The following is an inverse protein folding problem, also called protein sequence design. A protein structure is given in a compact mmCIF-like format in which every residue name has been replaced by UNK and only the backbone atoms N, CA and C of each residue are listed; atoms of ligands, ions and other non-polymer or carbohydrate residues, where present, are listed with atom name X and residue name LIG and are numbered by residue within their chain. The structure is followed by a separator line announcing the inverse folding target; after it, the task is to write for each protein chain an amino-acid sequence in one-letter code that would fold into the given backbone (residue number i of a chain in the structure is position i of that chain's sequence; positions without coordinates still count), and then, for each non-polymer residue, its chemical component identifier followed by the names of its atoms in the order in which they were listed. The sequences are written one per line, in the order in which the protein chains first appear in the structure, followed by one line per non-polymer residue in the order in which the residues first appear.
data_IF_558576378133
#
_entry.id   IF_558576378133
#
_cell.length_a   1.000
_cell.length_b   1.000
_cell.length_c   1.000
_cell.angle_alpha   90.00
_cell.angle_beta   90.00
_cell.angle_gamma   90.00
#
_symmetry.space_group_name_H-M   'P 1'
#
loop_
_entity.id
_entity.type
_entity.pdbx_description
1 polymer ?
#
# COMPACT_ATOMS: atom_id res chain seq x y z
N UNK A 1 -15.78 -15.88 6.25
CA UNK A 1 -15.94 -14.61 6.89
C UNK A 1 -14.96 -14.66 8.06
N UNK A 2 -14.03 -13.86 8.43
CA UNK A 2 -13.62 -13.56 9.63
C UNK A 2 -13.86 -12.23 10.28
N UNK A 3 -14.82 -11.92 11.55
CA UNK A 3 -15.58 -10.86 11.66
C UNK A 3 -14.60 -11.04 13.20
N UNK A 4 -14.55 -9.61 13.49
CA UNK A 4 -13.75 -9.66 14.86
C UNK A 4 -14.24 -9.01 15.67
N UNK A 5 -14.68 -9.19 17.27
CA UNK A 5 -15.65 -9.24 17.90
C UNK A 5 -14.27 -7.58 18.65
N UNK A 6 -15.71 -6.28 18.76
CA UNK A 6 -14.93 -5.34 19.08
C UNK A 6 -16.12 -4.96 20.34
N UNK A 7 -14.80 -5.24 21.49
CA UNK A 7 -15.95 -5.00 22.85
C UNK A 7 -15.70 -3.72 23.44
N UNK A 8 -16.83 -2.73 23.53
CA UNK A 8 -16.76 -1.87 23.99
C UNK A 8 -16.79 -1.81 25.56
N UNK A 9 -16.63 -0.61 26.11
CA UNK A 9 -16.18 0.00 27.24
C UNK A 9 -17.71 -0.83 28.53
N UNK A 10 -18.47 -0.59 28.14
CA UNK A 10 -19.88 -0.92 28.67
C UNK A 10 -20.10 -2.75 28.64
N UNK A 11 -19.02 -2.94 27.95
CA UNK A 11 -19.47 -4.52 27.92
C UNK A 11 -19.93 -5.22 26.72
N UNK A 12 -20.48 -4.47 25.80
CA UNK A 12 -20.92 -4.96 24.64
C UNK A 12 -20.09 -5.48 23.77
N UNK A 13 -20.74 -6.68 23.18
CA UNK A 13 -19.82 -7.29 22.29
C UNK A 13 -20.67 -6.98 20.92
N UNK A 14 -19.91 -6.00 20.10
CA UNK A 14 -20.94 -5.75 18.44
C UNK A 14 -20.20 -6.43 18.05
N UNK A 15 -20.64 -6.75 16.75
CA UNK A 15 -19.95 -7.67 15.56
C UNK A 15 -19.30 -6.44 14.82
N UNK A 16 -18.34 -6.70 14.67
CA UNK A 16 -17.10 -5.75 14.22
C UNK A 16 -17.88 -5.72 12.57
N UNK A 17 -17.82 -4.12 11.90
CA UNK A 17 -17.96 -4.63 10.58
C UNK A 17 -16.59 -5.74 9.95
N UNK A 18 -17.45 -6.83 8.94
CA UNK A 18 -16.64 -7.56 8.07
C UNK A 18 -15.54 -7.06 7.28
N UNK A 19 -14.35 -7.50 7.75
CA UNK A 19 -12.91 -7.03 6.82
C UNK A 19 -13.24 -6.98 5.70
N UNK A 20 -13.08 -5.84 5.02
CA UNK A 20 -12.98 -5.88 3.58
C UNK A 20 -12.01 -6.27 3.04
N UNK A 21 -11.04 -7.89 3.47
CA UNK A 21 -9.80 -8.08 2.60
C UNK A 21 -10.80 -9.06 2.47
N UNK A 22 -11.74 -10.18 2.25
CA UNK A 22 -12.39 -11.26 1.69
C UNK A 22 -12.79 -10.80 0.79
N UNK A 23 -13.48 -9.50 0.70
CA UNK A 23 -14.28 -9.80 -0.45
C UNK A 23 -13.66 -8.30 -1.67
N UNK A 24 -12.27 -8.00 -1.16
CA UNK A 24 -11.19 -7.47 -1.82
C UNK A 24 -10.80 -8.69 -2.15
N UNK A 25 -10.20 -9.09 -1.90
CA UNK A 25 -9.64 -10.79 -2.81
C UNK A 25 -10.68 -11.47 -3.54
N UNK A 26 -11.90 -11.03 -3.50
CA UNK A 26 -12.42 -12.33 -4.10
C UNK A 26 -13.22 -11.22 -5.25
N UNK A 27 -12.94 -9.92 -5.22
CA UNK A 27 -13.60 -8.89 -6.32
C UNK A 27 -11.95 -8.72 -7.22
N UNK A 28 -10.93 -8.93 -6.75
CA UNK A 28 -9.39 -8.71 -8.10
C UNK A 28 -9.61 -9.81 -8.90
N UNK A 29 -9.98 -11.31 -8.36
CA UNK A 29 -10.05 -12.19 -8.99
C UNK A 29 -8.50 -12.85 -9.76
N UNK A 30 -7.99 -12.31 -11.07
CA UNK A 30 -7.40 -13.03 -11.63
C UNK A 30 -6.55 -12.31 -12.44
N UNK A 31 -6.47 -10.77 -11.81
CA UNK A 31 -5.76 -9.75 -12.61
C UNK A 31 -4.09 -9.38 -12.01
N UNK A 32 -3.60 -9.84 -12.77
CA UNK A 32 -2.08 -9.73 -12.51
C UNK A 32 -1.34 -9.36 -11.45
N UNK A 33 -1.90 -8.01 -12.22
CA UNK A 33 -1.45 -6.83 -10.99
C UNK A 33 -1.69 -7.37 -9.98
N UNK A 34 -2.60 -7.11 -9.58
CA UNK A 34 -3.02 -6.96 -7.86
C UNK A 34 -2.37 -8.89 -7.37
N UNK A 35 -2.60 -9.64 -7.72
CA UNK A 35 -1.84 -11.18 -7.53
C UNK A 35 -0.24 -10.83 -7.63
N UNK A 36 0.10 -10.33 -8.26
CA UNK A 36 1.81 -9.95 -8.28
C UNK A 36 1.87 -8.76 -6.90
N UNK A 37 1.40 -7.67 -6.72
CA UNK A 37 1.22 -7.01 -5.46
C UNK A 37 0.71 -7.49 -4.05
N UNK A 38 -0.33 -8.32 -4.11
CA UNK A 38 -0.29 -8.89 -3.25
C UNK A 38 0.51 -10.54 -2.61
N UNK A 39 1.10 -11.22 -3.18
CA UNK A 39 2.14 -12.21 -2.99
C UNK A 39 3.43 -11.17 -2.60
N UNK A 40 3.85 -10.44 -3.15
CA UNK A 40 4.77 -9.46 -2.51
C UNK A 40 4.05 -8.66 -0.64
N UNK A 41 3.27 -8.61 -0.66
CA UNK A 41 2.59 -8.73 0.91
C UNK A 41 2.45 -9.70 1.37
N UNK A 42 2.15 -10.80 1.53
CA UNK A 42 2.23 -12.20 1.32
C UNK A 42 3.50 -12.96 1.85
N UNK A 43 4.56 -12.24 1.95
CA UNK A 43 5.85 -12.52 2.42
C UNK A 43 6.13 -12.68 4.03
N UNK A 44 6.51 -13.61 4.88
CA UNK A 44 6.51 -14.47 6.02
C UNK A 44 7.29 -12.63 6.89
N UNK A 45 8.27 -12.43 5.71
CA UNK A 45 8.83 -11.30 6.95
C UNK A 45 8.67 -9.77 6.97
N UNK A 46 8.29 -9.00 7.44
CA UNK A 46 8.16 -7.07 7.43
C UNK A 46 8.52 -7.12 6.03
N UNK A 47 7.83 -6.62 4.91
CA UNK A 47 8.40 -5.94 4.61
C UNK A 47 9.44 -4.54 4.35
N UNK A 48 10.38 -4.65 3.08
CA UNK A 48 11.30 -3.52 3.58
C UNK A 48 11.21 -2.72 2.46
N UNK A 49 12.35 -1.54 2.56
CA UNK A 49 11.87 -0.67 1.20
C UNK A 49 11.98 -1.28 -0.29
N UNK A 50 12.79 -2.12 -0.72
CA UNK A 50 12.75 -2.62 -1.84
C UNK A 50 11.03 -3.52 -2.29
N UNK A 51 10.52 -4.17 -1.56
CA UNK A 51 9.21 -4.73 -1.65
C UNK A 51 7.98 -3.71 -1.54
N UNK A 52 8.32 -2.73 -0.90
CA UNK A 52 7.38 -1.67 -0.89
C UNK A 52 7.17 -0.95 -2.02
N UNK A 53 8.18 -0.45 -2.71
CA UNK A 53 8.61 0.09 -3.95
C UNK A 53 7.88 -0.65 -5.16
N UNK A 54 8.04 -1.80 -4.93
CA UNK A 54 7.64 -2.79 -5.89
C UNK A 54 6.36 -2.75 -5.99
N UNK A 55 5.65 -2.58 -4.79
CA UNK A 55 3.98 -2.62 -5.08
C UNK A 55 3.50 -1.29 -5.28
N UNK A 56 4.35 -0.18 -5.37
CA UNK A 56 4.51 1.31 -5.65
C UNK A 56 4.10 1.46 -6.78
N UNK A 57 5.34 0.53 -7.81
CA UNK A 57 5.76 0.27 -9.08
C UNK A 57 4.11 -0.38 -10.20
N UNK A 58 3.76 -1.18 -8.91
CA UNK A 58 2.71 -2.07 -9.86
C UNK A 58 1.32 -1.32 -9.94
N UNK A 59 1.44 -0.63 -8.32
CA UNK A 59 -0.07 0.12 -8.57
C UNK A 59 -0.34 1.20 -9.70
N UNK A 60 1.34 2.36 -9.66
CA UNK A 60 1.42 3.40 -10.66
C UNK A 60 1.47 3.12 -12.18
N UNK A 61 1.62 1.44 -12.28
CA UNK A 61 1.97 0.62 -13.72
C UNK A 61 0.35 0.91 -14.19
N UNK A 62 -0.37 -0.33 -13.13
CA UNK A 62 -1.80 -0.11 -13.12
C UNK A 62 -2.71 0.86 -13.72
N UNK A 63 -2.53 2.12 -13.08
CA UNK A 63 -3.75 2.94 -13.01
C UNK A 63 -3.00 4.33 -14.10
N UNK A 64 -1.87 3.73 -15.38
CA UNK A 64 -1.71 4.58 -16.36
C UNK A 64 -3.19 4.63 -17.37
N UNK A 65 -3.32 5.76 -17.19
CA UNK A 65 -2.10 7.24 -17.52
C UNK A 65 -2.66 8.18 -16.39
N UNK A 66 -3.42 7.87 -15.58
CA UNK A 66 -3.59 8.43 -14.50
C UNK A 66 -2.72 8.50 -13.27
N UNK A 67 -2.48 9.49 -12.12
CA UNK A 67 -1.71 8.76 -11.20
C UNK A 67 -2.43 9.08 -9.62
N UNK A 68 -1.33 8.75 -8.54
CA UNK A 68 -2.09 8.45 -7.41
C UNK A 68 -2.59 9.66 -6.82
N UNK A 69 -1.67 10.85 -7.25
CA UNK A 69 -2.52 12.15 -6.75
C UNK A 69 -3.62 12.85 -7.39
N UNK A 70 -3.78 12.50 -8.97
CA UNK A 70 -4.85 12.86 -9.39
C UNK A 70 -5.97 11.87 -9.10
N UNK A 71 -5.97 10.81 -8.55
CA UNK A 71 -7.23 9.71 -7.71
C UNK A 71 -7.32 9.86 -6.43
N UNK A 72 -6.87 11.76 -6.02
CA UNK A 72 -6.99 11.50 -4.23
C UNK A 72 -6.52 10.72 -3.30
N UNK A 73 -5.69 9.23 -4.03
CA UNK A 73 -5.27 8.70 -3.23
C UNK A 73 -4.58 8.75 -1.93
N UNK A 74 -3.46 9.35 -2.49
CA UNK A 74 -2.10 10.23 -1.10
C UNK A 74 -2.21 11.71 -2.38
N UNK A 75 -1.34 12.65 -1.75
CA UNK A 75 -0.63 13.75 -2.10
C UNK A 75 0.16 13.58 -2.48
N UNK A 76 0.86 14.55 -3.55
CA UNK A 76 2.13 14.57 -3.96
C UNK A 76 3.50 14.61 -3.11
N UNK A 77 2.93 15.22 -1.52
CA UNK A 77 4.28 15.47 -0.82
C UNK A 77 4.92 13.74 0.04
N UNK A 78 3.61 13.55 0.35
CA UNK A 78 3.55 11.94 0.68
C UNK A 78 3.96 10.95 0.07
N UNK A 79 3.50 10.76 -1.37
CA UNK A 79 4.32 10.13 -2.32
C UNK A 79 5.66 10.58 -2.65
N UNK A 80 6.20 11.77 -2.69
CA UNK A 80 7.45 12.05 -2.53
C UNK A 80 8.56 11.46 -1.61
N UNK A 81 7.39 11.45 -0.24
CA UNK A 81 8.19 11.31 0.87
C UNK A 81 8.40 9.89 0.89
N UNK A 82 7.73 9.14 0.64
CA UNK A 82 7.86 7.65 0.47
C UNK A 82 8.81 7.73 -0.76
N UNK A 83 8.75 8.02 -2.18
CA UNK A 83 9.62 7.54 -2.53
C UNK A 83 10.91 8.10 -2.43
N UNK A 84 10.99 9.05 -1.93
CA UNK A 84 12.33 9.54 -1.15
C UNK A 84 12.81 8.93 -0.21
N UNK A 85 12.53 8.22 0.49
CA UNK A 85 12.50 6.96 2.05
C UNK A 85 13.28 5.67 1.62
N UNK A 86 12.37 5.15 -0.19
CA UNK A 86 12.70 4.39 -0.28
C UNK A 86 13.74 3.84 -1.19
N UNK A 87 13.90 5.09 -1.90
CA UNK A 87 15.22 5.19 -2.59
C UNK A 87 16.34 5.16 -2.12
N UNK A 88 16.63 6.70 -1.34
CA UNK A 88 17.72 7.14 -0.84
C UNK A 88 18.78 6.61 0.03
N UNK A 89 19.66 6.00 -0.12
CA UNK A 89 20.65 5.57 0.76
C UNK A 89 21.07 6.26 2.15
N UNK A 90 20.84 8.26 1.92
CA UNK A 90 20.96 9.07 2.91
C UNK A 90 19.89 9.08 3.48
N UNK A 91 19.06 8.56 3.58
CA UNK A 91 17.87 8.35 4.22
C UNK A 91 17.91 7.17 5.26
N UNK A 92 17.83 5.85 4.16
CA UNK A 92 17.46 4.82 4.98
C UNK A 92 18.40 3.64 4.55
N UNK A 93 19.72 4.36 4.72
CA UNK A 93 20.65 3.31 5.03
C UNK A 93 20.69 2.26 3.74
N UNK A 94 21.25 1.19 4.33
CA UNK A 94 21.65 -0.19 3.27
C UNK A 94 20.07 -0.78 3.27
N UNK A 95 18.96 -0.42 3.95
CA UNK A 95 17.54 -0.84 3.56
C UNK A 95 17.06 -0.63 2.16
N UNK A 96 17.79 1.14 2.16
CA UNK A 96 17.36 1.54 0.49
C UNK A 96 16.89 0.96 -0.65
N UNK A 97 16.69 1.21 -1.37
CA UNK A 97 16.55 0.43 -2.81
C UNK A 97 17.40 0.30 -3.74
N UNK A 98 18.31 1.33 -3.44
CA UNK A 98 19.31 1.73 -4.46
C UNK A 98 20.48 1.80 -3.46
N UNK A 99 21.41 0.66 -3.89
CA UNK A 99 23.03 1.09 -3.41
C UNK A 99 23.61 2.41 -2.91
N UNK A 100 23.54 3.01 -4.33
CA UNK A 100 24.02 4.62 -4.21
C UNK A 100 22.89 5.41 -5.37
N UNK A 101 22.06 6.67 -4.41
CA UNK A 101 21.66 7.47 -5.14
C UNK A 101 21.77 8.77 -4.73
N UNK A 102 22.36 9.87 -5.19
CA UNK A 102 21.77 10.92 -5.13
C UNK A 102 20.65 11.94 -4.78
N UNK A 103 20.46 12.64 -4.07
CA UNK A 103 19.36 13.08 -3.48
C UNK A 103 18.81 13.95 -2.42
N UNK A 104 18.17 14.98 -2.27
CA UNK A 104 18.01 16.05 -0.78
C UNK A 104 16.33 15.91 -0.74
N UNK A 105 15.98 14.45 0.19
CA UNK A 105 14.25 14.70 -0.11
C UNK A 105 14.32 15.67 0.83
N UNK A 106 13.16 16.44 0.27
CA UNK A 106 12.18 17.73 1.34
C UNK A 106 11.52 16.89 2.26
N UNK A 107 10.88 15.88 2.58
CA UNK A 107 9.89 15.27 3.35
C UNK A 107 10.36 13.56 3.29
N UNK A 108 10.51 13.12 4.27
CA UNK A 108 10.70 11.77 4.30
C UNK A 108 9.89 11.02 5.52
N UNK A 109 9.51 9.70 4.96
CA UNK A 109 9.16 8.82 6.20
C UNK A 109 10.39 7.67 6.68
N UNK A 110 9.48 7.35 7.88
CA UNK A 110 9.55 5.86 8.38
C UNK A 110 9.28 4.76 7.82
N UNK A 111 10.28 3.57 7.59
CA UNK A 111 9.28 2.05 7.12
C UNK A 111 8.06 1.77 7.78
N UNK A 112 7.79 2.15 9.17
CA UNK A 112 6.53 1.91 9.45
C UNK A 112 5.16 2.72 9.14
N UNK A 113 5.47 4.45 8.80
CA UNK A 113 4.70 5.13 7.57
C UNK A 113 4.73 4.94 6.27
N UNK A 114 6.09 4.08 6.19
CA UNK A 114 5.88 3.38 4.36
C UNK A 114 5.41 2.62 4.37
N UNK A 115 5.26 1.71 4.89
CA UNK A 115 4.50 0.24 5.13
C UNK A 115 2.65 0.69 5.45
N UNK A 116 2.52 1.70 6.33
CA UNK A 116 1.15 2.07 6.26
C UNK A 116 0.82 2.57 4.99
N UNK A 117 1.64 3.70 4.36
CA UNK A 117 0.88 4.02 3.29
C UNK A 117 0.96 3.20 2.17
N UNK A 118 1.65 2.63 1.88
CA UNK A 118 1.20 1.38 1.22
C UNK A 118 0.17 0.43 1.16
N UNK A 119 0.18 -0.09 2.26
CA UNK A 119 -1.49 -0.58 2.55
C UNK A 119 -2.58 -0.06 2.55
N UNK A 120 -2.55 1.56 3.11
CA UNK A 120 -3.92 2.30 2.85
C UNK A 120 -3.77 2.53 1.12
N UNK A 121 -2.62 2.64 0.24
CA UNK A 121 -2.83 2.48 -1.27
C UNK A 121 -3.45 1.34 -1.95
N UNK A 122 -2.92 0.12 -1.31
CA UNK A 122 -3.47 -1.03 -1.95
C UNK A 122 -4.90 -0.91 -1.37
N UNK A 123 -5.26 -0.60 -0.80
CA UNK A 123 -6.79 -0.75 -0.27
C UNK A 123 -7.70 -0.20 -1.29
N UNK A 124 -7.29 1.38 -1.19
CA UNK A 124 -7.74 1.88 -2.53
C UNK A 124 -7.58 1.87 -3.53
N UNK A 125 -6.25 1.21 -4.23
CA UNK A 125 -6.29 0.73 -5.22
C UNK A 125 -7.44 -0.74 -5.99
N UNK A 126 -7.21 -2.03 -5.19
CA UNK A 126 -8.13 -3.04 -4.92
C UNK A 126 -10.07 -2.38 -5.16
N UNK A 127 -10.09 -1.58 -4.30
CA UNK A 127 -11.44 -0.56 -4.37
C UNK A 127 -11.74 -0.52 -6.02
N UNK A 128 -11.05 0.41 -6.13
CA UNK A 128 -11.31 0.72 -7.20
C UNK A 128 -11.16 0.18 -8.80
N UNK A 129 -9.95 -1.16 -8.71
CA UNK A 129 -10.32 -2.15 -9.87
C UNK A 129 -11.90 -2.89 -9.31
N UNK A 130 -11.99 -3.16 -8.33
CA UNK A 130 -13.48 -3.61 -8.44
C UNK A 130 -14.41 -2.57 -8.77
N UNK A 131 -14.60 -1.03 -9.26
CA UNK A 131 -15.78 -0.60 -9.26
C UNK A 131 -15.20 -0.46 -11.12
N UNK A 132 -14.41 -0.20 -11.45
CA UNK A 132 -14.14 -0.72 -13.36
C UNK A 132 -14.51 -2.05 -13.45
N UNK A 133 -14.22 -2.85 -13.07
CA UNK A 133 -14.69 -4.72 -13.57
C UNK A 133 -16.06 -4.31 -13.47
N UNK A 134 -17.16 -3.78 -12.74
CA UNK A 134 -18.58 -3.91 -12.73
C UNK A 134 -19.14 -3.13 -13.43
N UNK A 135 -18.01 -2.40 -14.28
CA UNK A 135 -18.77 -1.39 -15.30
C UNK A 135 -18.93 -1.91 -16.97
#
# INVERSE_FOLDING_TARGET
MVAVNVRQADGMIIPGSPSPWPVRFAAVGDHPDAIEALQIMSQPDQLGWPELYKIHEIIRDSIKPGKIYDLGWADKVTDSAFTGSANLPSVSGSGARHARMSGNPKNTMSIVEGRDYISALVAKWLDWLRQISSR
#
